data_IF_692504301759
#
_entry.id   IF_692504301759
#
_cell.length_a   1.000
_cell.length_b   1.000
_cell.length_c   1.000
_cell.angle_alpha   90.00
_cell.angle_beta   90.00
_cell.angle_gamma   90.00
#
_symmetry.space_group_name_H-M   'P 1'
#
loop_
_entity.id
_entity.type
_entity.pdbx_description
1 polymer ?
#
# COMPACT_ATOMS: atom_id res chain seq x y z
N UNK A 1 -13.94 -40.47 3.76
CA UNK A 1 -14.11 -40.32 2.62
C UNK A 1 -13.21 -38.91 1.94
N UNK A 2 -11.89 -38.27 2.03
CA UNK A 2 -11.91 -37.11 2.30
C UNK A 2 -11.84 -36.39 0.21
N UNK A 3 -13.01 -35.16 0.03
CA UNK A 3 -13.25 -35.15 -1.23
C UNK A 3 -12.05 -34.26 -1.61
N UNK A 4 -10.74 -34.50 -2.01
CA UNK A 4 -10.21 -34.01 -3.02
C UNK A 4 -10.91 -33.37 -4.04
N UNK A 5 -11.31 -32.24 -4.10
CA UNK A 5 -11.62 -31.61 -5.61
C UNK A 5 -10.29 -30.74 -6.52
N UNK A 6 -9.63 -31.74 -7.20
CA UNK A 6 -9.20 -31.69 -8.05
C UNK A 6 -10.03 -31.07 -9.17
N UNK A 7 -9.98 -29.24 -9.70
CA UNK A 7 -10.54 -29.52 -11.38
C UNK A 7 -9.15 -28.43 -11.74
N UNK A 8 -9.06 -28.78 -12.96
CA UNK A 8 -8.73 -28.33 -14.10
C UNK A 8 -9.41 -27.28 -14.88
N UNK A 9 -9.76 -26.65 -14.31
CA UNK A 9 -10.92 -25.74 -15.27
C UNK A 9 -10.12 -24.87 -15.83
N UNK A 10 -10.91 -24.74 -17.22
CA UNK A 10 -10.10 -24.39 -18.41
C UNK A 10 -10.59 -22.68 -18.39
N UNK A 11 -11.97 -22.53 -17.99
CA UNK A 11 -12.63 -20.84 -17.65
C UNK A 11 -13.77 -20.48 -16.29
N UNK A 12 -12.97 -20.12 -15.52
CA UNK A 12 -13.93 -19.72 -14.37
C UNK A 12 -14.51 -18.32 -14.42
N UNK A 13 -15.79 -18.22 -14.42
CA UNK A 13 -16.46 -17.00 -14.68
C UNK A 13 -16.06 -16.23 -13.50
N UNK A 14 -16.72 -16.79 -12.27
CA UNK A 14 -16.70 -16.05 -11.16
C UNK A 14 -16.61 -17.69 -10.24
N UNK A 15 -15.16 -18.18 -8.65
CA UNK A 15 -15.03 -18.61 -7.80
C UNK A 15 -15.20 -18.02 -6.76
N UNK A 16 -15.90 -18.74 -5.89
CA UNK A 16 -16.45 -18.38 -4.51
C UNK A 16 -16.35 -19.75 -4.07
N UNK A 17 -15.18 -19.76 -2.36
CA UNK A 17 -14.81 -21.12 -1.97
C UNK A 17 -15.08 -20.85 -0.67
N UNK A 18 -16.01 -21.04 0.56
CA UNK A 18 -17.14 -21.02 1.31
C UNK A 18 -16.51 -22.18 2.24
N UNK A 19 -16.17 -21.99 3.59
CA UNK A 19 -15.42 -23.25 4.64
C UNK A 19 -15.08 -24.03 4.05
N UNK A 20 -14.19 -24.34 3.24
CA UNK A 20 -13.20 -25.52 2.94
C UNK A 20 -12.17 -25.17 3.35
N UNK A 21 -11.59 -27.30 3.82
CA UNK A 21 -10.70 -27.29 4.59
C UNK A 21 -9.26 -26.99 3.73
N UNK A 22 -9.42 -27.42 2.67
CA UNK A 22 -8.21 -27.90 1.31
C UNK A 22 -8.84 -27.02 0.12
N UNK A 23 -8.28 -26.13 -0.58
CA UNK A 23 -8.64 -25.68 -2.14
C UNK A 23 -7.14 -25.38 -2.63
N UNK A 24 -7.46 -25.61 -3.78
CA UNK A 24 -6.14 -25.49 -5.05
C UNK A 24 -6.95 -24.85 -6.28
N UNK A 25 -5.86 -24.25 -7.01
CA UNK A 25 -6.41 -23.33 -7.81
C UNK A 25 -5.50 -23.61 -8.58
N UNK A 26 -5.18 -23.74 -9.76
CA UNK A 26 -4.22 -23.74 -10.65
C UNK A 26 -4.83 -23.94 -12.18
N UNK A 27 -3.98 -22.98 -13.50
CA UNK A 27 -4.19 -23.17 -14.40
C UNK A 27 -5.36 -22.51 -15.29
N UNK A 28 -5.97 -21.10 -14.20
CA UNK A 28 -7.64 -21.06 -14.78
C UNK A 28 -7.36 -19.12 -15.03
N UNK A 29 -7.95 -18.90 -16.31
CA UNK A 29 -8.10 -18.09 -17.08
C UNK A 29 -9.40 -17.48 -16.70
N UNK A 30 -9.44 -16.17 -16.42
CA UNK A 30 -11.00 -15.53 -16.00
C UNK A 30 -11.04 -14.49 -17.48
N UNK A 31 -11.83 -14.45 -18.24
CA UNK A 31 -12.37 -13.16 -19.48
C UNK A 31 -12.69 -12.24 -18.93
N UNK A 32 -13.14 -11.09 -19.80
CA UNK A 32 -13.45 -9.60 -19.30
C UNK A 32 -14.38 -9.09 -18.98
N UNK A 33 -16.11 -10.24 -19.20
CA UNK A 33 -17.12 -9.90 -19.24
C UNK A 33 -17.81 -10.23 -17.96
N UNK A 34 -17.69 -9.95 -16.66
CA UNK A 34 -18.22 -10.31 -15.42
C UNK A 34 -18.52 -9.35 -14.56
N UNK A 35 -19.93 -9.26 -13.55
CA UNK A 35 -20.23 -9.02 -12.45
C UNK A 35 -19.68 -9.54 -11.37
N UNK A 36 -19.48 -8.53 -10.16
CA UNK A 36 -18.51 -9.03 -9.34
C UNK A 36 -17.87 -10.03 -8.48
N UNK A 37 -16.74 -10.45 -8.82
CA UNK A 37 -15.79 -10.82 -7.56
C UNK A 37 -15.47 -12.31 -7.25
N UNK A 38 -14.21 -12.92 -7.43
CA UNK A 38 -13.90 -13.79 -6.68
C UNK A 38 -13.95 -13.82 -5.38
N UNK A 39 -14.43 -14.33 -4.84
CA UNK A 39 -14.85 -14.08 -3.48
C UNK A 39 -14.02 -15.31 -2.36
N UNK A 40 -13.29 -15.26 -1.57
CA UNK A 40 -12.46 -16.40 -1.04
C UNK A 40 -12.83 -15.87 0.50
N UNK A 41 -13.94 -17.10 1.44
CA UNK A 41 -14.40 -16.32 2.67
C UNK A 41 -14.25 -17.60 3.58
N UNK A 42 -13.34 -17.52 4.81
CA UNK A 42 -13.11 -18.83 5.62
C UNK A 42 -12.67 -20.22 5.41
N UNK A 43 -11.43 -20.08 4.56
CA UNK A 43 -10.66 -21.48 4.49
C UNK A 43 -9.50 -21.41 5.45
N UNK A 44 -9.41 -23.23 6.14
CA UNK A 44 -7.81 -23.56 6.78
C UNK A 44 -7.34 -24.44 5.28
N UNK A 45 -5.87 -23.43 5.19
CA UNK A 45 -5.37 -23.80 3.64
C UNK A 45 -6.04 -23.90 2.14
N UNK A 46 -5.41 -22.69 1.90
CA UNK A 46 -5.61 -22.54 0.34
C UNK A 46 -4.43 -21.90 -0.36
N UNK A 47 -4.19 -22.68 -1.73
CA UNK A 47 -3.21 -22.73 -2.36
C UNK A 47 -3.86 -21.97 -3.96
N UNK A 48 -3.29 -21.14 -4.67
CA UNK A 48 -3.97 -20.66 -5.86
C UNK A 48 -2.18 -20.15 -6.60
N UNK A 49 -2.15 -21.01 -7.78
CA UNK A 49 -1.08 -20.73 -8.77
C UNK A 49 -1.92 -20.78 -10.20
N UNK A 50 -2.35 -19.63 -10.57
CA UNK A 50 -3.55 -19.21 -11.65
C UNK A 50 -2.75 -18.51 -12.57
N UNK A 51 -2.47 -19.05 -13.66
CA UNK A 51 -2.21 -18.35 -14.76
C UNK A 51 -2.98 -17.67 -16.01
N UNK A 52 -3.08 -16.57 -15.07
CA UNK A 52 -3.96 -14.98 -15.10
C UNK A 52 -5.16 -14.54 -15.11
N UNK A 53 -5.13 -13.92 -14.27
CA UNK A 53 -7.06 -13.75 -13.93
C UNK A 53 -6.93 -11.96 -14.50
N UNK A 54 -8.09 -11.76 -15.40
CA UNK A 54 -8.26 -10.90 -15.86
C UNK A 54 -9.85 -10.22 -15.74
N UNK A 55 -9.86 -9.04 -14.86
CA UNK A 55 -11.23 -8.46 -14.47
C UNK A 55 -11.51 -6.86 -14.40
N UNK A 56 -12.11 -6.88 -14.28
CA UNK A 56 -12.73 -5.15 -14.60
C UNK A 56 -13.39 -4.97 -12.97
N UNK A 57 -13.70 -5.06 -12.25
CA UNK A 57 -14.21 -4.95 -10.85
C UNK A 57 -12.86 -5.46 -9.68
N UNK A 58 -13.40 -6.20 -8.77
CA UNK A 58 -12.09 -6.73 -7.76
C UNK A 58 -11.62 -8.22 -8.25
N UNK A 59 -10.55 -8.14 -8.26
CA UNK A 59 -9.98 -9.90 -8.69
C UNK A 59 -9.62 -11.01 -7.82
N UNK A 60 -8.96 -10.50 -6.96
CA UNK A 60 -8.64 -11.44 -5.42
C UNK A 60 -8.70 -10.64 -4.07
N UNK A 61 -10.05 -11.65 -3.75
CA UNK A 61 -10.62 -11.28 -2.31
C UNK A 61 -10.29 -12.05 -1.27
N UNK A 62 -9.42 -11.98 -0.02
CA UNK A 62 -8.71 -13.16 0.51
C UNK A 62 -9.52 -12.90 1.72
N UNK A 63 -10.21 -13.26 2.55
CA UNK A 63 -10.98 -13.29 3.71
C UNK A 63 -10.26 -14.52 4.81
N UNK A 64 -9.53 -15.38 4.81
CA UNK A 64 -8.94 -16.58 5.10
C UNK A 64 -7.62 -16.73 6.13
N UNK A 65 -7.46 -17.74 5.78
CA UNK A 65 -6.09 -17.98 7.21
C UNK A 65 -5.24 -19.16 6.09
N UNK A 66 -4.31 -19.19 6.13
CA UNK A 66 -3.23 -20.05 5.76
C UNK A 66 -3.65 -20.02 4.42
N UNK A 67 -2.44 -19.34 3.37
CA UNK A 67 -3.02 -18.77 2.03
C UNK A 67 -1.62 -18.72 1.52
N UNK A 68 -2.11 -19.55 0.23
CA UNK A 68 -0.57 -19.06 -0.71
C UNK A 68 -1.07 -18.19 -2.10
N UNK A 69 -0.97 -17.21 -2.35
CA UNK A 69 -1.00 -17.16 -4.15
C UNK A 69 0.43 -16.76 -4.33
N UNK A 70 0.54 -17.26 -5.12
CA UNK A 70 1.86 -17.39 -6.08
C UNK A 70 1.81 -17.68 -7.97
N UNK A 71 2.74 -17.03 -8.02
CA UNK A 71 3.13 -17.27 -9.75
C UNK A 71 1.76 -16.86 -10.78
N UNK A 72 1.15 -15.98 -10.20
CA UNK A 72 -0.41 -15.30 -10.60
C UNK A 72 0.08 -14.08 -11.54
N UNK A 73 -0.57 -13.96 -12.65
CA UNK A 73 -0.91 -12.62 -13.56
C UNK A 73 -1.83 -12.29 -13.56
N UNK A 74 -1.85 -11.36 -12.69
CA UNK A 74 -3.58 -10.27 -12.58
C UNK A 74 -3.68 -8.89 -12.93
N UNK A 75 -4.59 -8.76 -13.41
CA UNK A 75 -5.38 -7.98 -14.50
C UNK A 75 -6.88 -6.89 -14.32
N UNK A 76 -6.67 -5.84 -13.05
CA UNK A 76 -7.89 -5.22 -12.36
C UNK A 76 -8.21 -3.48 -12.77
N UNK A 77 -9.19 -3.82 -12.87
CA UNK A 77 -9.38 -2.11 -12.84
C UNK A 77 -9.71 -1.68 -11.33
N UNK A 78 -10.42 -2.53 -10.35
CA UNK A 78 -10.22 -1.77 -8.88
C UNK A 78 -8.96 -2.75 -8.33
N UNK A 79 -9.03 -3.33 -7.06
CA UNK A 79 -7.77 -3.52 -6.07
C UNK A 79 -7.24 -4.74 -7.13
N UNK A 80 -6.08 -5.94 -7.12
CA UNK A 80 -5.26 -6.58 -7.44
C UNK A 80 -5.88 -7.68 -6.56
N UNK A 81 -5.03 -7.83 -5.70
CA UNK A 81 -4.88 -8.66 -4.65
C UNK A 81 -5.24 -7.96 -3.35
N UNK A 82 -6.46 -8.59 -2.73
CA UNK A 82 -6.91 -7.93 -1.39
C UNK A 82 -7.64 -8.70 -0.13
N UNK A 83 -6.40 -8.28 0.65
CA UNK A 83 -6.76 -9.00 1.93
C UNK A 83 -8.10 -8.30 2.97
N UNK A 84 -9.17 -9.17 3.30
CA UNK A 84 -10.71 -8.86 3.61
C UNK A 84 -10.38 -9.19 5.76
N UNK A 85 -11.25 -8.84 6.56
CA UNK A 85 -11.64 -9.68 7.42
C UNK A 85 -12.75 -8.86 7.54
N UNK A 86 -13.94 -10.13 7.36
CA UNK A 86 -15.61 -9.39 7.56
C UNK A 86 -16.18 -9.44 8.66
N UNK A 87 -15.13 -10.57 9.72
CA UNK A 87 -15.72 -10.87 10.51
C UNK A 87 -14.75 -10.75 11.91
N UNK A 88 -15.40 -9.78 13.44
CA UNK A 88 -14.45 -9.63 14.12
C UNK A 88 -13.20 -10.92 15.07
N UNK A 89 -13.93 -11.90 14.92
CA UNK A 89 -13.35 -13.16 15.98
C UNK A 89 -12.68 -13.84 14.41
N UNK A 90 -12.34 -13.73 13.24
CA UNK A 90 -11.86 -14.18 11.90
C UNK A 90 -10.57 -13.71 11.35
N UNK A 91 -9.73 -14.14 11.66
CA UNK A 91 -8.47 -12.91 11.28
C UNK A 91 -7.86 -13.30 10.05
N UNK A 92 -7.77 -12.64 9.23
CA UNK A 92 -7.04 -12.92 7.68
C UNK A 92 -5.51 -12.78 7.89
N UNK A 93 -4.65 -14.52 8.30
CA UNK A 93 -3.79 -14.39 8.86
C UNK A 93 -2.86 -15.55 8.60
N UNK A 94 -1.17 -15.52 8.79
CA UNK A 94 -0.65 -16.39 7.51
C UNK A 94 -0.94 -16.44 6.24
N UNK A 95 -0.76 -15.41 5.41
CA UNK A 95 -1.01 -15.45 4.22
C UNK A 95 0.54 -14.70 3.18
N UNK A 96 1.06 -15.66 2.10
CA UNK A 96 1.75 -15.62 1.14
C UNK A 96 1.30 -15.08 0.08
N UNK A 97 2.03 -14.10 -0.60
CA UNK A 97 2.08 -13.29 -1.90
C UNK A 97 2.99 -13.28 -2.56
N UNK A 98 3.36 -14.16 -3.49
CA UNK A 98 4.68 -14.07 -4.15
C UNK A 98 4.92 -14.72 -5.32
N UNK A 99 6.06 -13.82 -6.35
CA UNK A 99 6.23 -14.28 -7.66
C UNK A 99 5.10 -13.59 -8.59
N UNK A 100 4.21 -12.84 -8.34
CA UNK A 100 3.07 -12.63 -8.79
C UNK A 100 3.48 -11.22 -9.51
N UNK A 101 2.81 -10.78 -10.76
CA UNK A 101 2.43 -9.74 -11.38
C UNK A 101 1.06 -9.56 -11.62
N UNK A 102 1.11 -8.23 -11.16
CA UNK A 102 -0.52 -7.74 -10.56
C UNK A 102 -0.02 -6.32 -10.78
N UNK A 103 -1.15 -6.11 -11.48
CA UNK A 103 -1.57 -4.65 -12.75
C UNK A 103 -3.12 -4.28 -12.08
N UNK A 104 -3.00 -2.91 -11.97
CA UNK A 104 -4.28 -2.68 -11.09
C UNK A 104 -4.56 -1.20 -11.53
N UNK A 105 -5.46 -0.65 -11.87
CA UNK A 105 -5.82 0.86 -11.64
C UNK A 105 -6.20 1.27 -10.31
N UNK A 106 -6.19 0.56 -9.49
CA UNK A 106 -6.62 0.68 -7.83
C UNK A 106 -5.28 0.77 -7.03
N UNK A 107 -5.90 -0.23 -6.10
CA UNK A 107 -4.67 -0.82 -5.04
C UNK A 107 -3.93 -1.98 -5.73
N UNK A 108 -2.63 -2.43 -5.84
CA UNK A 108 -2.35 -3.54 -6.53
C UNK A 108 -2.69 -5.10 -5.56
N UNK A 109 -2.02 -4.45 -4.60
CA UNK A 109 -2.34 -5.21 -3.21
C UNK A 109 -2.60 -4.16 -1.57
N UNK A 110 -3.62 -5.00 -1.21
CA UNK A 110 -4.91 -3.71 -0.22
C UNK A 110 -5.07 -4.87 1.17
N UNK A 111 -5.21 -4.14 1.90
CA UNK A 111 -5.78 -4.64 3.56
C UNK A 111 -7.08 -3.74 3.61
N UNK A 112 -7.84 -4.46 3.71
CA UNK A 112 -9.22 -3.78 3.80
C UNK A 112 -10.02 -3.84 2.64
N UNK A 113 -10.87 -2.31 2.71
CA UNK A 113 -11.96 -1.68 3.89
C UNK A 113 -12.16 -2.55 4.87
N UNK A 114 -13.04 -3.80 4.87
CA UNK A 114 -13.38 -4.57 5.47
C UNK A 114 -12.47 -4.95 6.37
N UNK A 115 -11.76 -4.58 7.71
CA UNK A 115 -10.73 -4.93 8.62
C UNK A 115 -11.11 -5.00 9.99
N UNK A 116 -12.30 -5.97 10.42
CA UNK A 116 -12.76 -5.96 11.79
C UNK A 116 -12.49 -6.63 12.69
N UNK A 117 -11.76 -7.28 12.05
CA UNK A 117 -11.07 -8.96 12.78
C UNK A 117 -9.46 -8.06 12.33
N UNK A 118 -8.39 -9.09 12.28
CA UNK A 118 -6.76 -8.80 12.50
C UNK A 118 -6.18 -9.70 11.03
N UNK A 119 -5.50 -8.71 10.32
CA UNK A 119 -4.68 -9.13 9.42
C UNK A 119 -2.78 -9.51 9.83
N UNK A 120 -2.44 -10.46 10.11
CA UNK A 120 -1.61 -11.09 10.91
C UNK A 120 -0.58 -11.76 9.87
N UNK A 121 0.85 -11.55 9.89
CA UNK A 121 1.97 -12.78 9.94
C UNK A 121 1.53 -13.07 8.74
N UNK A 122 1.99 -11.66 7.82
CA UNK A 122 1.35 -11.44 6.21
C UNK A 122 3.00 -11.59 5.29
N UNK A 123 3.03 -12.37 4.24
CA UNK A 123 4.55 -12.07 3.82
C UNK A 123 3.88 -11.80 2.11
N UNK A 124 4.81 -10.75 1.88
CA UNK A 124 4.63 -10.26 0.29
C UNK A 124 5.85 -10.26 -0.20
N UNK A 125 6.59 -10.78 -1.24
CA UNK A 125 7.88 -11.05 -1.94
C UNK A 125 7.85 -11.55 -3.09
N UNK A 126 8.60 -10.69 -4.10
CA UNK A 126 8.84 -10.80 -5.83
C UNK A 126 7.87 -10.77 -6.31
N UNK A 127 7.36 -9.66 -6.12
CA UNK A 127 5.89 -8.91 -7.57
C UNK A 127 6.35 -7.99 -7.91
N UNK A 128 6.16 -7.69 -9.22
CA UNK A 128 5.95 -6.95 -10.38
C UNK A 128 4.52 -6.32 -10.17
N UNK A 129 4.29 -4.91 -10.13
CA UNK A 129 2.81 -3.96 -10.13
C UNK A 129 2.80 -2.97 -10.60
N UNK A 130 1.74 -2.67 -11.44
CA UNK A 130 1.57 -1.41 -12.01
C UNK A 130 0.26 -0.88 -12.60
N UNK A 131 0.49 -0.38 -13.43
CA UNK A 131 -1.24 -0.22 -14.00
C UNK A 131 -1.60 -1.00 -14.82
N UNK A 132 -3.22 -1.33 -14.56
CA UNK A 132 -4.25 -2.50 -15.60
C UNK A 132 -4.03 -2.24 -16.95
N UNK A 133 -3.96 -3.21 -17.59
CA UNK A 133 -3.90 -2.69 -19.25
C UNK A 133 -5.15 -1.81 -19.80
N UNK A 134 -6.45 -1.71 -18.96
CA UNK A 134 -7.22 -1.07 -19.89
C UNK A 134 -7.50 -0.30 -18.18
N UNK A 135 -8.26 0.58 -18.88
CA UNK A 135 -9.07 1.78 -17.61
C UNK A 135 -10.14 2.41 -18.32
N UNK A 136 -11.28 1.52 -17.68
CA UNK A 136 -12.60 2.02 -18.02
C UNK A 136 -13.41 2.70 -16.89
N UNK A 137 -13.20 2.57 -15.50
CA UNK A 137 -13.49 3.07 -14.40
C UNK A 137 -13.08 4.25 -13.80
N UNK A 138 -11.82 4.12 -13.59
CA UNK A 138 -10.73 4.81 -13.07
C UNK A 138 -10.55 6.29 -13.53
N UNK A 139 -9.53 6.34 -14.75
CA UNK A 139 -10.19 7.29 -15.54
C UNK A 139 -9.12 8.39 -14.65
N UNK A 140 -7.85 8.26 -14.36
CA UNK A 140 -7.52 9.13 -13.22
C UNK A 140 -7.13 10.62 -13.35
N UNK A 141 -6.76 10.42 -15.04
CA UNK A 141 -5.97 11.58 -15.84
C UNK A 141 -7.57 12.78 -15.91
N UNK A 142 -8.27 12.05 -16.32
CA UNK A 142 -9.54 13.02 -16.30
C UNK A 142 -10.15 13.40 -15.09
N UNK A 143 -9.65 12.64 -14.10
CA UNK A 143 -10.24 13.69 -12.71
C UNK A 143 -9.40 14.49 -11.89
N UNK A 144 -7.75 13.94 -12.14
CA UNK A 144 -6.86 14.52 -11.32
C UNK A 144 -5.65 15.09 -12.68
N UNK A 145 -5.69 16.61 -12.30
CA UNK A 145 -4.34 16.96 -13.48
C UNK A 145 -3.08 16.58 -12.93
N UNK A 146 -2.69 16.45 -12.13
CA UNK A 146 -1.41 15.98 -11.35
C UNK A 146 -0.83 14.76 -11.43
N UNK A 147 -1.51 13.89 -12.28
CA UNK A 147 -1.61 12.59 -12.50
C UNK A 147 -0.99 12.36 -14.08
N UNK A 148 0.23 11.79 -14.72
CA UNK A 148 1.24 12.23 -15.67
C UNK A 148 1.22 11.15 -16.41
N UNK A 149 0.52 9.89 -16.17
CA UNK A 149 0.60 8.60 -17.21
C UNK A 149 -1.03 8.29 -16.61
N UNK A 150 -1.54 6.93 -18.25
CA UNK A 150 -2.30 6.61 -18.44
C UNK A 150 -2.31 5.51 -18.96
N UNK A 151 -2.62 4.40 -18.81
CA UNK A 151 -3.74 3.93 -17.37
C UNK A 151 -2.23 4.39 -16.08
N UNK A 152 -3.20 4.47 -15.23
CA UNK A 152 -2.30 4.53 -13.60
C UNK A 152 -2.61 3.81 -12.44
N UNK A 153 -1.74 3.29 -12.22
CA UNK A 153 -2.06 2.58 -10.64
C UNK A 153 -1.92 3.58 -9.32
N UNK A 154 -3.46 3.71 -8.10
CA UNK A 154 -3.60 4.60 -7.25
C UNK A 154 -2.52 4.42 -6.17
N UNK A 155 -2.63 2.95 -6.14
CA UNK A 155 -1.23 2.57 -4.83
C UNK A 155 -0.40 0.84 -5.13
N UNK A 156 0.40 0.78 -5.15
CA UNK A 156 1.06 0.02 -5.01
C UNK A 156 0.72 -1.15 -3.98
N UNK A 157 1.43 -0.66 -2.50
CA UNK A 157 0.54 -0.92 -1.37
C UNK A 157 -0.22 -0.24 -0.45
N UNK A 158 -1.34 -0.83 -0.02
CA UNK A 158 -2.50 0.16 0.79
C UNK A 158 -2.78 -0.97 1.63
N UNK A 159 -1.45 -0.94 3.30
CA UNK A 159 -1.90 -1.32 4.09
C UNK A 159 -3.35 -0.53 4.89
N UNK A 160 -4.33 -0.83 5.21
CA UNK A 160 -5.22 -0.22 5.39
C UNK A 160 -6.70 -0.85 6.74
N UNK A 161 -6.14 -0.32 7.63
CA UNK A 161 -7.14 -0.73 9.34
C UNK A 161 -7.91 0.39 9.59
N UNK A 162 -9.52 0.76 9.32
CA UNK A 162 -10.24 1.52 9.46
C UNK A 162 -11.31 1.37 9.93
N UNK A 163 -11.66 0.52 10.47
CA UNK A 163 -13.10 -0.71 11.03
C UNK A 163 -12.36 -1.25 12.65
N UNK A 164 -11.76 -0.45 13.15
CA UNK A 164 -11.61 -1.29 14.74
C UNK A 164 -10.93 -2.66 14.43
N UNK A 165 -10.07 -3.06 13.33
CA UNK A 165 -9.18 -4.33 13.50
C UNK A 165 -8.02 -4.19 14.03
N UNK A 166 -7.03 -4.93 13.21
CA UNK A 166 -5.66 -5.00 13.65
C UNK A 166 -4.73 -5.32 12.56
N UNK A 167 -3.78 -4.82 12.44
CA UNK A 167 -3.07 -4.93 11.29
C UNK A 167 -1.03 -5.45 12.25
N UNK A 168 -0.78 -6.23 11.99
CA UNK A 168 0.14 -7.15 12.72
C UNK A 168 0.79 -7.59 11.90
N UNK A 169 2.85 -7.95 11.86
CA UNK A 169 3.74 -8.54 11.45
C UNK A 169 3.51 -8.55 10.49
N UNK A 170 3.79 -7.37 9.01
CA UNK A 170 3.56 -7.60 7.55
C UNK A 170 4.90 -7.38 7.44
N UNK A 171 5.63 -8.27 6.44
CA UNK A 171 6.66 -8.01 5.32
C UNK A 171 6.58 -8.00 4.09
N UNK A 172 6.57 -6.91 3.93
CA UNK A 172 6.75 -6.77 1.99
C UNK A 172 8.23 -6.83 1.44
N UNK A 173 8.55 -7.60 0.40
CA UNK A 173 10.21 -7.26 -0.18
C UNK A 173 10.22 -7.49 -1.68
N UNK A 174 11.14 -7.07 -1.89
CA UNK A 174 11.20 -7.62 -3.63
C UNK A 174 10.15 -7.25 -4.69
N UNK A 175 9.76 -5.66 -4.47
CA UNK A 175 8.56 -5.61 -5.11
C UNK A 175 8.97 -4.38 -6.17
N UNK A 176 8.79 -4.51 -7.68
CA UNK A 176 9.02 -3.37 -8.68
C UNK A 176 7.56 -2.70 -9.07
N UNK A 177 7.85 -1.36 -9.17
CA UNK A 177 6.44 -0.66 -9.56
C UNK A 177 6.36 0.12 -10.84
N UNK A 178 5.34 0.26 -11.17
CA UNK A 178 5.25 1.10 -12.15
C UNK A 178 4.34 1.96 -12.38
N UNK A 179 4.53 3.10 -13.32
CA UNK A 179 3.11 4.03 -13.50
C UNK A 179 1.98 4.39 -12.18
N UNK A 180 2.62 4.59 -10.90
CA UNK A 180 1.88 4.55 -9.80
C UNK A 180 2.24 5.83 -9.43
N UNK A 181 1.03 6.05 -8.48
CA UNK A 181 0.58 7.64 -8.21
C UNK A 181 1.24 7.30 -6.36
N UNK A 182 0.60 6.70 -6.01
CA UNK A 182 1.17 6.51 -4.56
C UNK A 182 1.91 4.76 -3.99
N UNK A 183 3.17 5.11 -4.03
CA UNK A 183 3.73 3.32 -3.89
C UNK A 183 3.45 3.02 -2.99
N UNK A 184 3.52 3.74 -1.91
CA UNK A 184 3.09 3.20 -0.03
C UNK A 184 2.38 4.09 0.55
N UNK A 185 1.15 3.13 0.86
CA UNK A 185 -0.05 3.91 1.93
C UNK A 185 -0.15 3.13 2.83
N UNK A 186 -0.25 3.84 4.38
CA UNK A 186 -0.55 2.80 5.28
C UNK A 186 -1.26 4.03 6.01
N UNK A 187 -2.67 3.62 6.45
CA UNK A 187 -3.20 4.01 7.38
C UNK A 187 -4.23 3.14 7.88
N UNK A 188 -3.74 4.18 9.80
CA UNK A 188 -5.03 3.51 10.94
C UNK A 188 -5.94 4.84 10.95
N UNK A 189 -7.50 3.89 10.22
CA UNK A 189 -8.83 4.93 10.43
C UNK A 189 -9.86 4.56 11.69
N UNK A 190 -10.51 5.80 11.78
CA UNK A 190 -12.18 5.45 12.34
C UNK A 190 -12.86 5.54 11.96
N UNK A 191 -12.97 4.86 10.74
CA UNK A 191 -13.55 5.05 9.63
C UNK A 191 -15.45 3.93 10.15
N UNK A 192 -15.11 2.95 11.36
CA UNK A 192 -16.13 1.95 11.85
C UNK A 192 -17.43 1.81 10.93
N UNK A 193 -17.01 1.65 9.30
CA UNK A 193 -18.28 1.34 8.79
C UNK A 193 -19.25 0.66 8.97
N UNK A 194 -18.97 -0.23 9.92
CA UNK A 194 -20.15 -1.36 10.31
C UNK A 194 -20.69 -1.84 11.68
N UNK A 195 -20.21 -0.54 12.52
CA UNK A 195 -20.82 -0.53 13.94
C UNK A 195 -22.45 -0.27 13.58
N UNK A 196 -23.06 -1.25 13.23
CA UNK A 196 -25.04 -1.15 13.68
C UNK A 196 -24.53 -1.86 14.70
N UNK A 197 -23.80 -2.33 15.57
CA UNK A 197 -23.71 -2.28 17.12
C UNK A 197 -22.82 -1.49 17.42
N UNK A 198 -23.64 -0.31 18.90
CA UNK A 198 -22.95 0.71 19.07
C UNK A 198 -22.04 0.63 20.45
N UNK A 199 -22.19 -1.00 20.69
CA UNK A 199 -21.24 -1.42 21.77
C UNK A 199 -20.27 -1.77 21.63
N UNK A 200 -19.72 -1.96 20.13
CA UNK A 200 -18.23 -2.39 19.89
C UNK A 200 -17.26 -0.91 19.94
N UNK A 201 -16.60 -0.77 21.21
CA UNK A 201 -15.73 0.24 21.49
C UNK A 201 -14.32 0.03 21.04
N UNK A 202 -13.71 -1.03 20.29
CA UNK A 202 -12.48 -1.39 19.90
C UNK A 202 -11.87 -0.29 18.26
N UNK A 203 -10.53 0.45 19.12
CA UNK A 203 -9.60 1.03 18.08
C UNK A 203 -8.66 0.19 17.06
N UNK A 204 -8.94 0.68 15.86
CA UNK A 204 -7.87 0.08 15.00
C UNK A 204 -6.27 0.33 15.38
N UNK A 205 -5.69 -0.75 15.23
CA UNK A 205 -4.14 -1.03 15.64
C UNK A 205 -3.45 -1.62 14.45
N UNK A 206 -2.05 -1.30 14.05
CA UNK A 206 -0.95 -1.47 13.29
C UNK A 206 0.30 -1.41 13.77
N UNK A 207 0.74 -2.49 13.87
CA UNK A 207 2.57 -2.64 14.30
C UNK A 207 3.18 -3.77 13.45
N UNK A 208 4.43 -3.45 13.55
CA UNK A 208 5.54 -4.48 12.96
C UNK A 208 5.31 -4.66 11.45
N UNK A 209 5.71 -3.70 10.85
CA UNK A 209 5.52 -3.40 9.34
C UNK A 209 7.04 -3.29 8.95
N UNK A 210 7.45 -4.36 7.80
CA UNK A 210 9.23 -4.42 7.56
C UNK A 210 8.63 -4.27 6.07
N UNK A 211 8.96 -3.13 4.89
CA UNK A 211 8.96 -2.84 3.83
C UNK A 211 10.16 -2.95 3.28
N UNK A 212 11.07 -3.68 2.44
CA UNK A 212 12.45 -3.85 1.95
C UNK A 212 12.23 -3.96 0.42
N UNK A 213 13.54 -3.77 -0.10
CA UNK A 213 13.98 -3.70 -1.39
C UNK A 213 12.74 -3.37 -2.76
N UNK A 214 12.48 -1.82 -2.36
CA UNK A 214 11.45 -1.38 -3.68
C UNK A 214 11.77 -0.34 -4.55
N UNK A 215 11.60 -1.19 -5.58
CA UNK A 215 11.44 0.29 -6.87
C UNK A 215 10.35 0.38 -7.42
N UNK A 216 10.10 1.85 -6.83
CA UNK A 216 9.09 2.55 -8.48
C UNK A 216 9.37 3.40 -8.65
N UNK A 217 8.66 3.80 -9.85
CA UNK A 217 8.38 4.76 -11.04
C UNK A 217 6.77 5.92 -10.42
N UNK A 218 7.29 7.03 -9.65
CA UNK A 218 5.85 7.76 -9.00
C UNK A 218 5.34 9.13 -10.18
N UNK A 219 3.85 8.77 -10.60
CA UNK A 219 3.36 9.57 -12.02
C UNK A 219 2.34 10.63 -10.86
N UNK A 220 2.82 10.58 -9.83
CA UNK A 220 1.61 11.57 -9.60
C UNK A 220 2.89 13.34 -8.41
N UNK A 221 1.53 13.88 -7.86
CA UNK A 221 2.32 14.37 -6.90
C UNK A 221 1.83 14.32 -5.44
N UNK A 222 1.32 13.00 -4.89
CA UNK A 222 1.31 12.58 -4.05
C UNK A 222 2.83 11.76 -3.46
N UNK A 223 2.71 11.86 -1.92
CA UNK A 223 4.23 11.47 -1.48
C UNK A 223 3.54 9.71 -1.25
N UNK A 224 4.33 8.75 -0.82
CA UNK A 224 4.01 7.70 0.48
C UNK A 224 3.41 8.23 1.78
N UNK A 225 2.62 7.84 2.15
CA UNK A 225 1.77 8.53 3.30
C UNK A 225 2.11 6.85 4.21
N UNK A 226 2.20 7.42 5.84
CA UNK A 226 2.19 6.26 7.08
C UNK A 226 1.08 7.38 7.78
N UNK A 227 0.23 6.88 8.33
CA UNK A 227 -0.45 8.32 8.70
C UNK A 227 -1.51 6.88 9.98
N UNK A 228 -2.25 7.80 11.45
CA UNK A 228 -2.89 7.40 11.79
C UNK A 228 -4.13 8.26 12.35
N UNK A 229 -4.94 8.45 12.93
CA UNK A 229 -5.63 9.35 13.68
C UNK A 229 -5.43 9.93 14.70
N UNK A 230 -5.70 11.36 15.69
CA UNK A 230 -5.19 11.58 16.53
C UNK A 230 -5.53 10.83 17.50
N UNK A 231 -4.68 10.15 18.76
CA UNK A 231 -4.60 9.39 19.75
C UNK A 231 -4.39 8.16 19.75
N UNK A 232 -4.09 7.86 18.28
CA UNK A 232 -3.24 6.26 17.58
C UNK A 232 -2.13 6.11 16.99
N UNK A 233 -1.20 5.57 17.25
CA UNK A 233 -0.28 5.30 16.21
C UNK A 233 0.36 4.35 15.85
N UNK A 234 0.73 4.28 14.18
CA UNK A 234 1.64 3.02 13.87
C UNK A 234 2.45 3.23 14.48
N UNK A 235 2.71 1.47 15.05
CA UNK A 235 4.15 1.24 15.58
C UNK A 235 5.39 0.40 14.57
N UNK A 236 6.17 0.56 14.88
CA UNK A 236 7.53 -0.34 14.74
C UNK A 236 7.50 -0.30 13.19
N UNK A 237 7.53 0.79 12.58
CA UNK A 237 7.88 0.67 11.14
C UNK A 237 9.20 1.05 10.31
N UNK A 238 9.77 -0.23 9.40
CA UNK A 238 10.93 -0.38 8.76
C UNK A 238 10.57 -0.29 7.39
N UNK A 239 11.67 0.95 6.99
CA UNK A 239 11.59 1.01 5.47
C UNK A 239 12.90 0.96 5.02
N UNK A 240 12.91 -0.29 4.25
CA UNK A 240 14.61 -0.32 3.80
C UNK A 240 14.86 -0.33 2.35
N UNK A 241 16.41 0.31 2.03
CA UNK A 241 16.45 -0.12 0.34
C UNK A 241 15.50 0.26 -0.55
N UNK A 242 15.22 1.29 -0.90
CA UNK A 242 14.27 1.51 -1.74
C UNK A 242 14.72 3.28 -2.65
N UNK A 243 14.54 2.68 -3.92
CA UNK A 243 14.57 4.26 -5.14
C UNK A 243 13.13 4.29 -5.77
N UNK A 244 12.67 5.60 -5.12
CA UNK A 244 11.60 6.19 -6.26
C UNK A 244 11.63 7.32 -7.11
N UNK A 245 11.74 6.50 -8.44
CA UNK A 245 11.75 7.87 -9.25
C UNK A 245 9.92 7.95 -9.66
N UNK A 246 10.90 9.79 -8.85
CA UNK A 246 9.77 10.82 -8.56
C UNK A 246 9.41 11.73 -9.80
N UNK A 247 8.17 11.89 -10.76
CA UNK A 247 8.31 12.88 -11.95
C UNK A 247 7.65 14.26 -11.25
N UNK A 248 7.61 14.43 -9.94
CA UNK A 248 6.77 15.52 -9.31
C UNK A 248 6.98 17.01 -9.27
N UNK A 249 6.74 17.82 -10.08
CA UNK A 249 6.03 19.63 -9.66
C UNK A 249 5.79 20.04 -8.71
N UNK A 250 5.49 19.48 -7.85
CA UNK A 250 5.41 20.38 -6.03
C UNK A 250 6.23 21.71 -6.31
N UNK A 251 5.62 22.45 -5.80
CA UNK A 251 5.84 23.74 -5.79
C UNK A 251 6.21 23.97 -4.24
N UNK A 252 6.70 25.52 -3.80
CA UNK A 252 7.50 25.65 -2.45
C UNK A 252 5.83 25.92 -1.54
N UNK A 253 5.11 26.24 -2.48
CA UNK A 253 3.43 27.27 -2.09
C UNK A 253 3.00 25.42 -1.13
N UNK A 254 3.22 24.57 -1.50
CA UNK A 254 2.63 23.07 -1.27
C UNK A 254 3.35 22.72 -0.18
N UNK A 255 4.31 23.31 0.51
CA UNK A 255 4.64 23.18 2.30
C UNK A 255 3.71 23.36 3.10
N UNK A 256 2.87 24.22 2.35
CA UNK A 256 2.22 24.71 3.38
C UNK A 256 0.50 24.31 3.42
N UNK A 257 0.39 23.28 2.40
CA UNK A 257 -0.90 22.53 2.50
C UNK A 257 -1.14 22.10 3.85
N UNK A 258 -2.71 22.47 4.15
CA UNK A 258 -2.96 21.87 5.17
C UNK A 258 -3.88 20.20 5.33
N UNK A 259 -2.91 19.35 5.70
CA UNK A 259 -3.57 18.34 5.86
C UNK A 259 -4.16 17.73 6.77
N UNK A 260 -6.09 17.33 6.45
CA UNK A 260 -7.30 17.03 7.27
C UNK A 260 -6.70 16.17 7.73
N UNK A 261 -7.27 15.24 9.07
CA UNK A 261 -7.34 14.38 9.54
C UNK A 261 -7.77 13.05 8.98
N UNK A 262 -8.81 13.20 8.20
CA UNK A 262 -10.07 12.52 7.56
C UNK A 262 -10.07 10.93 8.81
N UNK A 263 -9.95 11.00 10.12
CA UNK A 263 -10.34 10.03 10.45
C UNK A 263 -11.45 8.52 10.31
N UNK A 264 -13.01 9.56 10.21
CA UNK A 264 -13.98 9.10 9.63
C UNK A 264 -13.83 8.49 8.36
N UNK A 265 -13.17 9.11 7.34
CA UNK A 265 -12.93 8.84 5.59
C UNK A 265 -12.85 7.56 5.18
N UNK A 266 -13.73 7.28 3.95
CA UNK A 266 -13.24 6.21 3.41
C UNK A 266 -11.22 6.03 2.99
N UNK A 267 -10.83 5.24 3.31
CA UNK A 267 -8.85 5.10 3.59
C UNK A 267 -9.32 5.16 1.27
N UNK A 268 -8.16 6.53 1.21
CA UNK A 268 -8.19 6.59 -0.46
C UNK A 268 -7.10 7.46 -0.38
N UNK A 269 -5.82 7.33 -0.72
CA UNK A 269 -5.07 8.66 -1.28
C UNK A 269 -5.39 10.15 -1.20
N UNK A 270 -6.74 10.30 -1.78
CA UNK A 270 -7.28 11.27 -2.30
C UNK A 270 -7.73 11.99 -0.93
N UNK A 271 -8.10 11.40 0.20
CA UNK A 271 -8.13 12.46 1.22
C UNK A 271 -7.65 13.32 1.89
N UNK A 272 -6.53 13.28 1.57
CA UNK A 272 -5.60 14.34 1.73
C UNK A 272 -4.98 15.20 0.59
N UNK A 273 -6.07 15.34 -0.01
CA UNK A 273 -6.17 15.83 -1.19
C UNK A 273 -5.54 15.99 -2.71
N UNK A 274 -5.40 16.58 -3.13
CA UNK A 274 -4.12 16.74 -4.54
C UNK A 274 -2.98 16.49 -4.16
N UNK A 275 -2.34 16.98 -3.31
CA UNK A 275 -0.92 17.13 -2.63
C UNK A 275 -0.38 16.97 -1.74
N UNK A 276 0.36 16.19 -1.01
CA UNK A 276 1.19 16.55 0.34
C UNK A 276 2.07 17.21 0.65
N UNK A 277 1.97 17.80 1.84
CA UNK A 277 3.53 18.90 1.78
C UNK A 277 4.93 18.09 1.27
N UNK A 278 4.79 16.74 0.82
CA UNK A 278 6.41 16.02 0.89
C UNK A 278 6.19 15.49 -0.64
N UNK A 279 7.49 15.28 -0.95
CA UNK A 279 7.26 14.70 -2.52
C UNK A 279 7.48 13.01 -2.26
N UNK A 280 8.41 12.43 -0.77
CA UNK A 280 8.83 11.18 -1.08
C UNK A 280 7.98 10.43 0.74
N UNK A 281 7.94 11.51 1.97
CA UNK A 281 6.75 10.27 2.62
C UNK A 281 6.87 11.87 3.65
N UNK A 282 5.08 11.55 3.48
CA UNK A 282 4.15 12.47 4.43
C UNK A 282 4.32 10.93 5.72
N UNK A 283 4.76 11.30 7.09
CA UNK A 283 4.38 10.33 8.37
C UNK A 283 3.37 11.59 9.63
N UNK A 284 2.59 10.80 9.99
CA UNK A 284 1.96 11.32 10.28
C UNK A 284 1.43 10.55 12.09
N UNK A 285 1.25 10.75 13.12
CA UNK A 285 1.09 9.77 14.34
C UNK A 285 1.59 8.13 13.76
N UNK A 286 2.60 8.29 14.34
CA UNK A 286 3.85 6.91 14.36
C UNK A 286 4.73 7.03 15.60
N UNK A 287 5.12 6.21 16.14
CA UNK A 287 5.66 5.38 16.57
C UNK A 287 6.84 4.69 16.37
N UNK A 288 8.28 4.92 16.22
CA UNK A 288 9.48 4.10 16.08
C UNK A 288 9.62 3.73 14.70
N UNK A 289 9.38 4.81 13.63
CA UNK A 289 9.51 5.02 12.13
C UNK A 289 11.24 4.61 11.58
N UNK A 290 11.76 3.87 10.93
CA UNK A 290 13.09 4.05 10.82
C UNK A 290 13.10 3.82 9.18
N UNK A 291 14.25 4.86 8.23
CA UNK A 291 14.51 4.65 6.66
C UNK A 291 15.67 4.37 6.99
N UNK A 292 15.70 3.85 5.94
CA UNK A 292 17.36 3.01 5.53
C UNK A 292 18.03 2.86 4.18
N UNK A 293 18.77 3.61 3.87
CA UNK A 293 18.77 3.49 2.00
C UNK A 293 18.31 3.75 1.39
N UNK A 294 17.71 4.73 1.63
CA UNK A 294 16.15 5.31 0.76
C UNK A 294 16.80 6.36 -0.43
N UNK A 295 16.66 6.21 -1.60
CA UNK A 295 16.45 7.26 -2.66
C UNK A 295 15.24 7.60 -3.22
N UNK A 296 15.47 8.82 -3.30
CA UNK A 296 14.12 9.48 -4.17
C UNK A 296 15.14 10.44 -5.42
N UNK A 297 14.18 9.98 -6.70
CA UNK A 297 14.99 10.47 -7.89
C UNK A 297 14.29 11.19 -8.71
N UNK A 298 14.41 12.54 -7.96
CA UNK A 298 13.73 13.74 -8.93
C UNK A 298 13.77 13.41 -10.38
N UNK A 299 12.94 13.04 -10.65
CA UNK A 299 13.36 13.71 -12.81
C UNK A 299 12.62 15.04 -13.11
N UNK A 300 11.55 15.75 -12.08
CA UNK A 300 11.48 17.27 -11.86
C UNK A 300 11.70 17.50 -10.64
N UNK A 301 11.85 18.92 -10.85
CA UNK A 301 11.80 19.92 -10.11
C UNK A 301 10.77 20.01 -8.78
N UNK A 302 10.92 19.85 -7.71
CA UNK A 302 10.32 19.42 -6.51
C UNK A 302 10.63 20.57 -5.56
N UNK A 303 9.50 21.60 -4.85
CA UNK A 303 9.80 22.34 -3.99
C UNK A 303 9.26 22.02 -2.66
N UNK A 304 9.06 20.71 -2.55
CA UNK A 304 8.05 20.72 -1.45
C UNK A 304 9.22 19.42 -0.61
N UNK A 305 9.06 19.69 0.77
CA UNK A 305 9.97 18.88 1.62
C UNK A 305 10.43 17.18 0.98
N UNK A 306 11.15 16.28 1.38
CA UNK A 306 11.48 15.03 1.02
C UNK A 306 10.75 14.20 2.43
N UNK A 307 10.73 15.00 3.07
CA UNK A 307 10.46 13.86 4.09
C UNK A 307 9.50 15.31 4.98
N UNK A 308 8.34 14.53 6.04
CA UNK A 308 7.79 15.19 6.80
C UNK A 308 6.56 14.47 8.01
N UNK A 309 7.56 14.69 9.14
CA UNK A 309 7.06 13.95 10.11
C UNK A 309 6.15 15.36 10.71
N UNK A 310 5.17 14.50 11.57
CA UNK A 310 3.76 15.51 11.84
C UNK A 310 3.27 14.57 13.05
N UNK A 311 3.63 14.52 14.30
CA UNK A 311 3.39 14.00 15.14
C UNK A 311 3.95 12.16 15.56
N UNK A 312 5.48 12.83 15.21
CA UNK A 312 5.89 11.42 15.04
C UNK A 312 7.23 11.05 16.38
N UNK A 313 7.02 9.95 16.94
CA UNK A 313 7.87 9.55 17.95
C UNK A 313 8.94 8.68 17.67
N UNK A 314 10.34 8.96 17.63
CA UNK A 314 11.09 8.50 17.15
C UNK A 314 11.11 7.89 15.90
N UNK A 315 12.30 8.91 14.89
CA UNK A 315 12.26 8.50 13.60
C UNK A 315 13.68 8.29 13.49
N UNK A 316 13.87 7.20 12.85
CA UNK A 316 15.56 7.20 12.66
C UNK A 316 15.72 6.99 10.57
N UNK A 317 16.96 8.49 10.18
CA UNK A 317 16.91 8.12 8.72
C UNK A 317 18.55 7.80 8.87
N UNK A 318 18.95 7.09 8.12
CA UNK A 318 20.28 6.35 7.61
C UNK A 318 20.16 6.24 6.25
N UNK A 319 21.42 6.45 5.52
CA UNK A 319 21.68 6.25 4.33
C UNK A 319 20.46 7.32 3.35
N UNK A 320 20.60 8.19 3.69
CA UNK A 320 19.39 8.59 2.61
C UNK A 320 19.77 9.67 1.53
N UNK A 321 19.45 9.44 -0.01
CA UNK A 321 19.41 10.12 -0.99
C UNK A 321 18.56 10.66 -1.67
N UNK A 322 18.56 12.19 -1.75
CA UNK A 322 17.53 13.00 -2.79
C UNK A 322 17.83 14.17 -3.64
N UNK A 323 17.74 13.87 -4.36
CA UNK A 323 17.46 15.51 -5.11
C UNK A 323 16.78 16.62 -4.76
N UNK A 324 17.50 17.24 -4.65
CA UNK A 324 17.13 19.11 -4.53
C UNK A 324 16.58 19.52 -5.98
N UNK A 325 15.84 20.27 -5.85
CA UNK A 325 15.10 21.21 -6.86
C UNK A 325 15.44 21.85 -7.94
N UNK A 326 15.52 22.37 -9.22
CA UNK A 326 15.98 22.08 -10.54
C UNK A 326 18.10 22.04 -10.63
N UNK A 327 18.14 22.97 -9.72
CA UNK A 327 19.37 23.62 -9.85
C UNK A 327 20.44 22.40 -9.50
N UNK A 328 19.96 21.39 -8.90
CA UNK A 328 21.49 20.53 -8.17
C UNK A 328 21.37 19.24 -9.67
N UNK A 329 22.57 19.07 -10.28
CA UNK A 329 22.83 18.35 -10.86
C UNK A 329 23.42 17.12 -10.03
N UNK A 330 22.74 16.65 -9.48
CA UNK A 330 22.66 15.21 -8.75
C UNK A 330 21.62 14.76 -7.36
N UNK A 331 22.26 13.42 -7.23
CA UNK A 331 21.41 13.00 -5.98
C UNK A 331 22.37 13.71 -5.10
N UNK A 332 21.85 14.11 -3.78
CA UNK A 332 22.80 14.45 -2.73
C UNK A 332 22.54 13.85 -1.06
N UNK A 333 22.93 14.14 -0.21
CA UNK A 333 22.26 13.28 1.09
C UNK A 333 21.33 14.41 1.39
N UNK A 334 20.65 13.53 2.08
CA UNK A 334 19.74 14.72 2.85
C UNK A 334 19.80 15.63 3.58
N UNK A 335 19.41 17.09 3.66
CA UNK A 335 19.79 17.60 4.35
C UNK A 335 18.45 18.12 5.74
N UNK A 336 18.59 19.13 6.56
CA UNK A 336 17.78 19.81 8.00
C UNK A 336 16.64 20.24 7.00
N UNK A 337 16.95 20.94 5.29
CA UNK A 337 15.97 21.58 5.03
C UNK A 337 14.86 20.99 4.05
N UNK A 338 15.41 19.79 3.98
CA UNK A 338 14.58 18.89 3.34
C UNK A 338 13.57 17.97 4.24
N UNK A 339 13.69 18.65 5.20
CA UNK A 339 12.89 17.75 6.80
C UNK A 339 11.91 18.67 7.36
N UNK A 340 10.53 18.70 7.13
CA UNK A 340 9.52 19.45 8.23
C UNK A 340 9.64 18.72 9.25
N UNK A 341 9.46 18.81 10.65
CA UNK A 341 9.18 18.40 11.60
C UNK A 341 7.95 19.22 12.83
N UNK A 342 6.71 18.53 12.81
CA UNK A 342 5.65 18.89 13.77
C UNK A 342 5.13 18.34 14.54
N UNK A 343 5.84 18.69 15.85
CA UNK A 343 5.49 17.79 17.02
C UNK A 343 6.15 16.55 17.47
N UNK A 344 7.16 16.30 16.57
CA UNK A 344 7.99 15.11 16.60
C UNK A 344 9.07 15.10 17.87
N UNK A 345 9.57 14.04 17.98
CA UNK A 345 10.63 13.55 19.31
C UNK A 345 11.80 12.86 18.41
N UNK A 346 12.65 13.05 19.41
CA UNK A 346 13.67 11.99 18.56
C UNK A 346 13.96 11.69 17.24
N UNK A 347 14.17 12.54 16.27
CA UNK A 347 14.51 12.13 15.17
C UNK A 347 15.92 12.20 14.72
N UNK A 348 16.45 11.16 14.19
CA UNK A 348 17.90 10.85 14.06
C UNK A 348 18.35 10.91 12.55
N UNK A 349 19.21 11.90 12.20
CA UNK A 349 19.61 11.85 11.04
C UNK A 349 21.20 11.34 10.89
N UNK A 350 21.27 9.57 10.85
CA UNK A 350 22.71 9.16 10.35
C UNK A 350 23.40 9.30 9.37
N UNK A 351 23.90 10.75 8.34
CA UNK A 351 24.61 10.78 7.30
C UNK A 351 25.83 10.20 7.32
N UNK A 352 25.96 9.16 6.30
CA UNK A 352 27.03 8.32 5.93
C UNK A 352 27.66 9.27 5.13
N UNK A 353 29.00 9.55 5.63
CA UNK A 353 29.73 10.36 4.84
C UNK A 353 29.66 12.49 4.58
N UNK A 354 29.40 13.32 5.74
CA UNK A 354 30.35 14.49 5.35
C UNK A 354 31.68 14.18 4.60
N UNK A 355 32.34 14.09 3.76
CA UNK A 355 33.56 14.45 3.59
C UNK A 355 33.69 15.96 3.43
N UNK A 356 34.66 16.12 4.57
CA UNK A 356 35.01 17.38 4.59
C UNK A 356 36.65 16.95 4.36
N UNK A 357 36.40 17.94 3.09
CA UNK A 357 37.98 18.78 2.88
C UNK A 357 37.07 20.17 1.28
#
# INVERSE_FOLDING_TARGET
MKKIISFVIISIVAAQFISCKKSFVEDVVSPTNISPTDYYTSQANFQAALTGIYGHLRTLDIDSKNVTVSDCIIDSDDDGICLKSYINDKPCESVVITNCVVKSNCNAIKFGTPGYGRFKDIVINNCTIGAASRNFIRKWTERYKQITTDPSMLTGLSIECVDGGASENIIVSNITMRATQTPIFIKIGNRRAKFKDETDNRSSSMKNIIISNIIADVHSRRANSITAYPGTMVENVQLNNMIFNVISTGTEADRSTDIKENEGAYPSTHIFGDVLPAYGFYVRHVNNIKFRDIQLNLSQPDGRYAFVFDDVNQASLDQISVKKSPDSNGATPLSISDIKQQSATDISLNSAKISQK
#
